data_IF_618684928089
#
_entry.id   IF_618684928089
#
_cell.length_a   1.000
_cell.length_b   1.000
_cell.length_c   1.000
_cell.angle_alpha   90.00
_cell.angle_beta   90.00
_cell.angle_gamma   90.00
#
_symmetry.space_group_name_H-M   'P 1'
#
loop_
_entity.id
_entity.type
_entity.pdbx_description
1 polymer ?
#
# COMPACT_ATOMS: atom_id res chain seq x y z
N UNK A 1 28.30 -21.52 86.75
CA UNK A 1 27.86 -20.73 86.42
C UNK A 1 28.84 -20.15 85.16
N UNK A 2 27.92 -20.70 83.96
CA UNK A 2 29.22 -20.12 83.09
C UNK A 2 28.12 -19.57 81.42
N UNK A 3 27.77 -18.25 81.67
CA UNK A 3 26.95 -17.65 80.26
C UNK A 3 27.49 -17.50 78.87
N UNK A 4 26.86 -18.24 77.88
CA UNK A 4 27.23 -18.62 77.13
C UNK A 4 26.66 -17.30 76.22
N UNK A 5 26.98 -16.88 75.15
CA UNK A 5 26.30 -15.80 74.38
C UNK A 5 25.58 -15.96 73.42
N UNK A 6 24.51 -15.59 72.97
CA UNK A 6 23.52 -16.22 72.44
C UNK A 6 24.10 -15.15 70.55
N UNK A 7 24.69 -15.52 69.36
CA UNK A 7 24.83 -15.14 68.00
C UNK A 7 23.49 -14.78 67.50
N UNK A 8 23.22 -13.36 67.76
CA UNK A 8 21.98 -13.47 66.32
C UNK A 8 22.39 -13.20 64.68
N UNK A 9 22.30 -13.85 64.09
CA UNK A 9 22.61 -14.00 62.51
C UNK A 9 21.67 -12.92 61.94
N UNK A 10 21.84 -12.26 61.82
CA UNK A 10 21.31 -10.99 60.76
C UNK A 10 21.26 -11.77 59.44
N UNK A 11 19.75 -12.54 58.65
CA UNK A 11 19.71 -12.61 57.68
C UNK A 11 19.28 -11.66 56.60
N UNK A 12 20.37 -10.99 55.87
CA UNK A 12 19.72 -9.72 55.19
C UNK A 12 19.75 -9.99 53.80
N UNK A 13 18.02 -9.98 53.75
CA UNK A 13 17.22 -10.61 52.54
C UNK A 13 17.60 -9.57 51.26
N UNK A 14 18.42 -10.00 50.75
CA UNK A 14 19.17 -9.49 49.31
C UNK A 14 17.75 -9.46 48.12
N UNK A 15 16.89 -8.79 48.04
CA UNK A 15 15.72 -8.26 46.99
C UNK A 15 16.41 -8.28 45.93
N UNK A 16 16.50 -8.64 44.82
CA UNK A 16 17.09 -8.53 43.24
C UNK A 16 15.74 -8.41 42.81
N UNK A 17 15.47 -7.21 42.67
CA UNK A 17 13.99 -6.40 41.85
C UNK A 17 14.94 -6.84 40.37
N UNK A 18 14.68 -7.70 39.73
CA UNK A 18 14.58 -7.87 38.36
C UNK A 18 13.97 -7.34 38.03
N UNK A 19 13.77 -5.46 37.30
CA UNK A 19 13.46 -5.11 36.45
C UNK A 19 13.58 -5.51 35.24
N UNK A 20 11.96 -6.65 35.16
CA UNK A 20 11.58 -7.06 33.23
C UNK A 20 11.52 -5.28 33.07
N UNK A 21 12.94 -5.82 31.97
CA UNK A 21 12.95 -4.25 30.57
C UNK A 21 11.96 -4.84 29.83
N UNK A 22 10.53 -4.29 30.24
CA UNK A 22 9.31 -4.99 29.78
C UNK A 22 9.54 -3.40 28.39
N UNK A 23 9.25 -3.75 26.71
CA UNK A 23 9.27 -2.88 25.76
C UNK A 23 8.51 -1.34 26.33
N UNK A 24 9.13 -0.59 25.76
CA UNK A 24 7.83 0.58 25.85
C UNK A 24 6.78 0.97 24.78
N UNK A 25 6.12 1.30 25.16
CA UNK A 25 4.88 1.46 23.98
C UNK A 25 4.93 1.55 22.61
N UNK A 26 6.02 2.79 22.34
CA UNK A 26 6.45 3.02 21.17
C UNK A 26 6.97 1.52 20.67
N UNK A 27 8.12 1.70 21.35
CA UNK A 27 8.54 -0.25 20.54
C UNK A 27 7.73 -1.10 20.72
N UNK A 28 6.40 -1.53 20.84
CA UNK A 28 5.32 -2.33 20.60
C UNK A 28 4.82 -2.18 19.65
N UNK A 29 4.49 -0.66 19.67
CA UNK A 29 4.17 -0.14 18.11
C UNK A 29 4.99 -0.53 16.74
N UNK A 30 6.34 -0.50 17.05
CA UNK A 30 7.52 -0.23 16.09
C UNK A 30 7.24 -2.14 15.77
N UNK A 31 7.05 -2.73 16.38
CA UNK A 31 7.35 -4.09 16.41
C UNK A 31 6.35 -5.04 15.64
N UNK A 32 5.02 -4.35 16.19
CA UNK A 32 3.90 -5.11 15.96
C UNK A 32 3.81 -4.79 14.45
N UNK A 33 3.58 -3.09 14.17
CA UNK A 33 3.30 -2.50 12.53
C UNK A 33 4.48 -3.10 11.63
N UNK A 34 5.20 -3.50 12.34
CA UNK A 34 6.37 -3.74 11.49
C UNK A 34 6.32 -5.73 11.28
N UNK A 35 5.46 -6.38 12.32
CA UNK A 35 5.33 -8.00 11.92
C UNK A 35 3.73 -8.03 11.05
N UNK A 36 3.17 -7.13 12.17
CA UNK A 36 1.48 -7.59 11.78
C UNK A 36 0.97 -6.96 10.41
N UNK A 37 1.67 -5.81 9.67
CA UNK A 37 0.85 -5.20 8.76
C UNK A 37 2.11 -5.01 7.98
N UNK A 38 3.44 -3.92 8.18
CA UNK A 38 4.57 -3.61 6.77
C UNK A 38 4.71 -5.36 6.03
N UNK A 39 5.40 -5.98 7.26
CA UNK A 39 5.90 -7.31 6.55
C UNK A 39 4.84 -8.41 5.57
N UNK A 40 3.77 -8.49 6.03
CA UNK A 40 2.75 -9.36 5.50
C UNK A 40 1.80 -8.53 4.35
N UNK A 41 1.81 -7.39 3.92
CA UNK A 41 1.69 -6.83 3.35
C UNK A 41 2.45 -6.62 2.10
N UNK A 42 3.67 -6.79 1.86
CA UNK A 42 4.86 -6.89 1.40
C UNK A 42 4.87 -8.62 0.37
N UNK A 43 4.68 -9.51 1.50
CA UNK A 43 4.41 -10.88 1.53
C UNK A 43 3.29 -11.11 0.99
N UNK A 44 2.27 -10.29 0.89
CA UNK A 44 0.57 -10.81 -0.20
C UNK A 44 0.48 -9.98 -1.56
N UNK A 45 1.89 -8.64 -1.78
CA UNK A 45 1.76 -8.31 -3.07
C UNK A 45 3.11 -9.52 -3.71
N UNK A 46 3.43 -9.67 -3.27
CA UNK A 46 5.08 -10.91 -3.66
C UNK A 46 4.16 -11.88 -4.45
N UNK A 47 2.97 -12.84 -3.56
CA UNK A 47 2.46 -13.93 -3.79
C UNK A 47 1.14 -13.75 -4.85
N UNK A 48 1.06 -13.05 -4.70
CA UNK A 48 -0.35 -12.44 -6.17
C UNK A 48 0.12 -11.81 -7.03
N UNK A 49 1.46 -11.35 -7.03
CA UNK A 49 2.62 -11.53 -8.19
C UNK A 49 2.53 -12.70 -9.06
N UNK A 50 3.14 -13.70 -8.02
CA UNK A 50 3.70 -14.63 -8.37
C UNK A 50 2.78 -15.46 -9.00
N UNK A 51 1.56 -16.06 -8.76
CA UNK A 51 0.24 -16.28 -9.73
C UNK A 51 -0.54 -15.68 -10.58
N UNK A 52 0.03 -14.18 -10.76
CA UNK A 52 -0.43 -13.79 -11.87
C UNK A 52 0.55 -13.95 -12.71
N UNK A 53 1.93 -13.83 -12.41
CA UNK A 53 2.80 -14.52 -13.41
C UNK A 53 2.72 -15.67 -13.94
N UNK A 54 2.38 -16.71 -13.06
CA UNK A 54 2.42 -18.50 -13.43
C UNK A 54 1.12 -18.37 -14.57
N UNK A 55 -0.03 -17.84 -13.89
CA UNK A 55 -1.09 -17.85 -14.78
C UNK A 55 -1.35 -17.06 -15.96
N UNK A 56 -0.37 -16.09 -16.20
CA UNK A 56 -0.22 -14.95 -17.74
C UNK A 56 0.42 -15.95 -18.13
N UNK A 57 1.54 -16.99 -18.41
CA UNK A 57 2.28 -17.99 -18.30
C UNK A 57 1.60 -19.04 -19.25
N UNK A 58 0.69 -19.51 -18.08
CA UNK A 58 0.02 -20.48 -18.22
C UNK A 58 -1.16 -20.25 -20.11
N UNK A 59 -1.78 -18.94 -19.53
CA UNK A 59 -2.73 -18.40 -20.76
C UNK A 59 -2.15 -18.58 -21.82
N UNK A 60 -0.57 -17.85 -21.91
CA UNK A 60 -0.16 -17.40 -23.26
C UNK A 60 0.20 -18.76 -23.94
N UNK A 61 1.04 -19.79 -23.38
CA UNK A 61 1.49 -21.05 -23.61
C UNK A 61 0.17 -21.70 -24.76
N UNK A 62 -1.17 -21.83 -24.32
CA UNK A 62 -2.68 -22.30 -24.67
C UNK A 62 -2.35 -21.97 -26.35
N UNK A 63 -2.71 -22.75 -27.06
CA UNK A 63 -2.90 -22.93 -28.73
C UNK A 63 -4.49 -22.05 -28.76
N UNK A 64 -5.18 -22.20 -27.99
CA UNK A 64 -6.43 -21.77 -28.15
C UNK A 64 -7.14 -21.13 -26.48
N UNK A 65 -7.05 -19.70 -26.98
CA UNK A 65 -7.14 -19.09 -25.91
C UNK A 65 -9.00 -18.74 -25.97
N UNK A 66 -9.72 -18.72 -24.67
CA UNK A 66 -11.09 -18.76 -24.41
C UNK A 66 -11.33 -17.52 -23.52
N UNK A 67 -12.75 -16.58 -23.79
CA UNK A 67 -13.08 -15.59 -22.76
C UNK A 67 -13.56 -15.70 -21.40
N UNK A 68 -13.59 -17.41 -21.10
CA UNK A 68 -13.32 -17.75 -19.83
C UNK A 68 -11.60 -17.93 -19.26
N UNK A 69 -10.85 -18.05 -19.89
CA UNK A 69 -9.58 -18.16 -19.70
C UNK A 69 -9.18 -16.86 -19.19
N UNK A 70 -9.26 -16.02 -20.17
CA UNK A 70 -9.27 -14.51 -19.90
C UNK A 70 -9.82 -13.55 -18.76
N UNK A 71 -10.93 -14.20 -18.46
CA UNK A 71 -11.92 -13.53 -17.35
C UNK A 71 -10.84 -14.24 -16.04
N UNK A 72 -10.63 -15.55 -16.13
CA UNK A 72 -9.53 -15.87 -15.17
C UNK A 72 -8.17 -15.54 -14.57
N UNK A 73 -7.60 -14.93 -15.50
CA UNK A 73 -6.50 -14.52 -16.18
C UNK A 73 -6.84 -12.82 -15.24
N UNK A 74 -7.84 -12.49 -15.63
CA UNK A 74 -8.42 -10.70 -15.03
C UNK A 74 -8.44 -10.94 -14.07
N UNK A 75 -8.84 -12.18 -13.32
CA UNK A 75 -9.04 -12.31 -11.91
C UNK A 75 -7.71 -12.06 -10.91
N UNK A 76 -6.94 -13.32 -11.20
CA UNK A 76 -5.72 -12.98 -11.04
C UNK A 76 -4.65 -11.30 -11.00
N UNK A 77 -4.56 -10.94 -12.16
CA UNK A 77 -4.32 -8.99 -12.54
C UNK A 77 -5.03 -8.45 -11.23
N UNK A 78 -6.48 -8.80 -10.80
CA UNK A 78 -7.13 -7.76 -9.75
C UNK A 78 -6.34 -8.39 -8.08
N UNK A 79 -6.02 -9.97 -8.11
CA UNK A 79 -5.29 -10.38 -6.76
C UNK A 79 -4.01 -9.13 -6.67
N UNK A 80 -3.34 -9.39 -8.06
CA UNK A 80 -1.98 -8.47 -8.00
C UNK A 80 -2.17 -6.87 -7.83
N UNK A 81 -3.36 -6.50 -8.37
CA UNK A 81 -3.60 -4.99 -7.90
C UNK A 81 -3.92 -4.96 -6.35
N UNK A 82 -5.00 -5.51 -5.98
CA UNK A 82 -4.99 -5.52 -4.83
C UNK A 82 -4.06 -5.42 -3.96
N UNK A 83 -3.04 -6.46 -3.77
CA UNK A 83 -1.40 -6.92 -3.53
C UNK A 83 -0.94 -5.15 -3.23
N UNK A 84 -0.87 -4.60 -4.92
CA UNK A 84 0.11 -3.46 -4.69
C UNK A 84 -0.58 -2.55 -3.91
N UNK A 85 -2.12 -2.31 -4.07
CA UNK A 85 -3.11 -1.17 -3.40
C UNK A 85 -2.71 -1.39 -1.72
N UNK A 86 -2.55 -2.66 -1.49
CA UNK A 86 -1.97 -2.67 -0.08
C UNK A 86 -0.79 -2.04 0.35
N UNK A 87 -0.06 -2.06 -0.35
CA UNK A 87 1.51 -1.02 0.23
C UNK A 87 1.65 0.02 -0.83
N UNK A 88 1.16 0.56 -1.18
CA UNK A 88 0.77 1.65 -2.34
C UNK A 88 1.04 3.13 -1.27
N UNK A 89 0.41 2.94 -0.47
CA UNK A 89 0.82 4.44 0.64
C UNK A 89 2.08 4.79 1.34
N UNK A 90 3.10 3.13 1.45
CA UNK A 90 3.86 3.14 1.99
C UNK A 90 5.46 3.55 0.83
N UNK A 91 5.96 5.27 1.64
CA UNK A 91 6.30 6.16 1.04
C UNK A 91 7.90 6.01 1.74
N UNK A 92 8.29 4.74 2.16
CA UNK A 92 9.89 4.92 3.02
C UNK A 92 10.62 3.44 2.73
N UNK A 93 11.51 3.61 2.83
CA UNK A 93 12.34 2.06 3.05
C UNK A 93 12.61 1.67 1.19
N UNK A 94 12.15 0.43 0.63
CA UNK A 94 13.10 -0.08 -0.34
C UNK A 94 11.80 0.37 -1.38
N UNK A 95 11.07 0.55 -1.42
CA UNK A 95 9.94 0.93 -2.15
C UNK A 95 10.70 2.48 -3.19
N UNK A 96 11.16 3.24 -2.30
CA UNK A 96 11.75 4.77 -3.05
C UNK A 96 12.73 4.13 -3.61
N UNK A 97 13.26 2.93 -3.51
CA UNK A 97 14.96 3.33 -4.00
C UNK A 97 14.80 2.98 -5.61
N UNK A 98 15.40 3.45 -6.52
CA UNK A 98 15.66 2.93 -7.72
C UNK A 98 13.97 2.87 -8.71
N UNK A 99 13.37 3.89 -8.12
CA UNK A 99 11.91 4.08 -8.73
C UNK A 99 10.90 2.96 -8.78
N UNK A 100 11.23 2.20 -7.51
CA UNK A 100 10.21 0.85 -8.08
C UNK A 100 8.83 0.92 -8.22
N UNK A 101 7.94 1.95 -7.81
CA UNK A 101 6.74 1.88 -7.21
C UNK A 101 6.58 2.40 -8.89
N UNK A 102 7.12 3.05 -9.91
CA UNK A 102 6.96 3.27 -11.02
C UNK A 102 6.80 2.16 -12.24
N UNK A 103 7.66 1.00 -11.69
CA UNK A 103 7.89 -0.17 -12.67
C UNK A 103 6.67 -1.05 -12.39
N UNK A 104 5.86 -0.83 -10.86
CA UNK A 104 4.52 -1.08 -10.72
C UNK A 104 3.37 -0.72 -11.53
N UNK A 105 3.25 0.59 -11.06
CA UNK A 105 2.46 1.53 -11.71
C UNK A 105 2.82 2.60 -12.11
N UNK A 106 2.39 3.09 -13.62
CA UNK A 106 2.11 4.42 -14.54
C UNK A 106 0.88 4.96 -14.00
N UNK A 107 0.94 6.41 -13.06
CA UNK A 107 -0.53 6.60 -12.98
C UNK A 107 -0.44 7.84 -12.30
N UNK A 108 -1.21 8.95 -12.51
CA UNK A 108 -2.44 9.31 -13.34
C UNK A 108 -1.63 9.33 -15.17
N UNK A 109 -2.18 8.53 -16.12
CA UNK A 109 -1.94 9.21 -17.33
C UNK A 109 -2.74 9.97 -18.46
N UNK A 110 -2.45 10.85 -17.91
CA UNK A 110 -3.41 12.25 -18.89
C UNK A 110 -3.10 12.09 -20.07
N UNK A 111 -1.70 11.31 -20.49
CA UNK A 111 -1.88 11.74 -22.41
C UNK A 111 -2.02 10.52 -22.80
N UNK A 112 -2.72 9.35 -22.25
CA UNK A 112 -3.01 8.09 -22.52
C UNK A 112 -1.48 7.33 -23.42
N UNK A 113 -0.76 8.14 -22.45
CA UNK A 113 0.83 7.33 -23.01
C UNK A 113 0.81 5.65 -23.13
N UNK A 114 0.45 5.12 -22.02
CA UNK A 114 0.12 3.36 -21.64
C UNK A 114 -0.40 2.66 -22.75
N UNK A 115 -1.12 3.03 -23.45
CA UNK A 115 -1.82 2.81 -24.90
C UNK A 115 -1.01 2.69 -26.16
N UNK A 116 -0.59 4.05 -26.53
CA UNK A 116 0.59 4.58 -27.44
C UNK A 116 1.94 3.74 -27.05
N UNK A 117 2.25 3.74 -26.05
CA UNK A 117 3.58 3.23 -26.02
C UNK A 117 3.88 1.11 -26.20
N UNK A 118 2.64 0.44 -25.29
CA UNK A 118 2.37 -0.39 -25.16
C UNK A 118 1.82 -0.91 -26.90
N UNK A 119 1.46 -0.09 -27.78
CA UNK A 119 0.98 -0.35 -29.04
C UNK A 119 2.73 -0.31 -30.22
N UNK A 120 3.19 0.30 -29.64
CA UNK A 120 4.33 0.56 -30.50
C UNK A 120 5.36 0.05 -30.19
N UNK A 121 5.29 -0.66 -28.75
CA UNK A 121 6.42 -1.82 -28.17
C UNK A 121 6.29 -3.21 -28.63
N UNK A 122 4.47 -3.47 -28.75
CA UNK A 122 4.23 -4.75 -29.50
C UNK A 122 4.61 -4.72 -30.79
N UNK A 123 4.28 -3.66 -31.62
CA UNK A 123 4.40 -3.56 -32.97
C UNK A 123 5.88 -3.61 -33.64
N UNK A 124 6.66 -3.18 -32.78
CA UNK A 124 8.56 -3.23 -33.11
C UNK A 124 8.79 -4.41 -33.46
N UNK A 125 9.64 -4.59 -34.19
CA UNK A 125 10.96 -5.09 -35.31
C UNK A 125 11.29 -6.03 -33.90
N UNK A 126 11.67 -5.62 -32.86
CA UNK A 126 12.67 -6.27 -31.79
C UNK A 126 11.84 -7.44 -30.81
N UNK A 127 12.39 -8.38 -30.51
CA UNK A 127 11.93 -9.68 -29.36
C UNK A 127 11.43 -8.90 -28.66
N UNK A 128 10.01 -9.24 -27.67
CA UNK A 128 9.70 -8.64 -26.15
C UNK A 128 10.58 -9.85 -25.50
N UNK A 129 11.42 -9.19 -24.78
CA UNK A 129 12.25 -10.50 -23.88
C UNK A 129 12.27 -9.01 -22.38
N UNK A 130 12.56 -10.01 -21.15
CA UNK A 130 12.44 -9.28 -20.05
C UNK A 130 13.14 -7.93 -20.07
N UNK A 131 14.65 -8.27 -20.42
CA UNK A 131 16.00 -7.03 -20.77
C UNK A 131 15.52 -6.06 -21.44
N UNK A 132 14.90 -6.16 -22.37
CA UNK A 132 14.10 -5.29 -23.44
C UNK A 132 13.04 -4.57 -22.73
N UNK A 133 12.05 -4.92 -21.91
CA UNK A 133 11.24 -4.56 -21.25
C UNK A 133 11.24 -3.42 -20.14
N UNK A 134 12.65 -4.09 -19.52
CA UNK A 134 13.63 -3.20 -18.19
C UNK A 134 14.07 -2.26 -18.46
N UNK A 135 14.46 -2.55 -19.98
CA UNK A 135 15.54 -0.99 -20.57
C UNK A 135 14.20 -0.33 -21.03
N UNK A 136 13.38 -0.73 -21.30
CA UNK A 136 12.07 0.57 -21.95
C UNK A 136 11.66 1.41 -20.93
N UNK A 137 10.29 2.37 -21.62
CA UNK A 137 9.83 2.93 -20.13
C UNK A 137 8.91 2.64 -19.51
N UNK A 138 8.94 2.94 -17.97
CA UNK A 138 7.91 2.26 -16.85
C UNK A 138 6.78 2.55 -17.53
N UNK A 139 6.45 3.02 -18.32
CA UNK A 139 4.69 3.18 -18.51
C UNK A 139 4.09 2.13 -19.43
N UNK A 140 4.87 1.17 -20.28
CA UNK A 140 4.35 -0.28 -20.53
C UNK A 140 5.19 -1.22 -19.44
N UNK A 141 5.70 -0.88 -18.48
CA UNK A 141 5.94 -1.77 -17.19
C UNK A 141 4.72 -1.98 -16.33
N UNK A 142 4.69 -3.19 -15.75
CA UNK A 142 3.73 -3.28 -14.14
C UNK A 142 2.39 -3.55 -14.58
N UNK A 143 1.45 -3.25 -13.44
CA UNK A 143 0.00 -3.20 -13.28
C UNK A 143 -1.02 -2.56 -14.25
N UNK A 144 -0.02 -1.17 -14.76
CA UNK A 144 -0.71 -0.35 -15.80
C UNK A 144 -0.77 -0.88 -16.93
N UNK A 145 0.18 -1.62 -18.01
CA UNK A 145 0.11 -1.67 -19.13
C UNK A 145 -0.57 -2.65 -19.02
N UNK A 146 -0.28 -4.03 -18.23
CA UNK A 146 -1.04 -5.17 -18.37
C UNK A 146 -2.67 -5.09 -18.18
N UNK A 147 -3.09 -3.93 -17.30
CA UNK A 147 -4.67 -3.35 -17.59
C UNK A 147 -4.47 -2.75 -18.99
N UNK A 148 -4.01 -2.10 -19.41
CA UNK A 148 -4.47 -1.90 -20.71
C UNK A 148 -4.62 -3.73 -21.58
N UNK A 149 -3.72 -4.18 -21.42
CA UNK A 149 -3.66 -5.46 -22.08
C UNK A 149 -4.96 -6.12 -22.32
N UNK A 150 -5.60 -6.52 -20.89
CA UNK A 150 -6.18 -6.88 -20.61
C UNK A 150 -7.74 -6.74 -20.50
N UNK A 151 -8.02 -5.43 -20.36
CA UNK A 151 -9.35 -4.81 -20.53
C UNK A 151 -9.54 -3.92 -21.36
N UNK A 152 -8.60 -4.06 -22.09
CA UNK A 152 -8.69 -2.51 -23.24
C UNK A 152 -8.95 -3.23 -24.53
N UNK A 153 -8.30 -2.83 -25.92
CA UNK A 153 -8.54 -2.77 -27.05
C UNK A 153 -7.74 -4.45 -27.78
N UNK A 154 -6.07 -4.38 -26.73
CA UNK A 154 -5.64 -5.75 -27.21
C UNK A 154 -6.30 -6.94 -26.56
N UNK A 155 -7.37 -6.77 -25.12
CA UNK A 155 -7.92 -8.41 -24.78
C UNK A 155 -8.98 -9.19 -25.63
N UNK A 156 -9.43 -8.43 -27.16
CA UNK A 156 -9.93 -9.29 -27.76
C UNK A 156 -8.52 -9.65 -28.55
N UNK A 157 -7.82 -9.32 -29.13
CA UNK A 157 -6.55 -9.83 -29.78
C UNK A 157 -5.93 -11.13 -28.99
N UNK A 158 -5.94 -10.86 -28.14
CA UNK A 158 -5.68 -11.90 -26.55
C UNK A 158 -6.15 -13.53 -26.95
N UNK A 159 -7.10 -13.38 -27.49
CA UNK A 159 -7.89 -14.69 -28.22
C UNK A 159 -7.48 -15.06 -29.43
N UNK A 160 -7.07 -14.32 -30.02
CA UNK A 160 -6.75 -14.77 -31.78
C UNK A 160 -4.97 -15.44 -31.50
N UNK A 161 -5.08 -16.42 -32.84
CA UNK A 161 -3.41 -15.85 -33.29
C UNK A 161 -2.63 -14.75 -33.05
N UNK A 162 -3.20 -13.88 -33.68
CA UNK A 162 -2.52 -12.41 -33.61
C UNK A 162 -2.68 -11.65 -32.57
N UNK A 163 -2.81 -12.16 -31.55
CA UNK A 163 -2.54 -11.92 -30.01
C UNK A 163 -0.61 -12.02 -29.38
N UNK A 164 -0.18 -13.45 -30.01
CA UNK A 164 0.75 -13.66 -29.73
C UNK A 164 2.18 -12.32 -29.26
N UNK A 165 1.63 -11.27 -29.82
CA UNK A 165 3.06 -10.21 -29.59
C UNK A 165 2.39 -9.48 -28.42
N UNK A 166 1.39 -9.38 -28.02
CA UNK A 166 0.62 -9.10 -27.00
C UNK A 166 0.58 -9.86 -25.54
N UNK A 167 0.52 -11.30 -25.61
CA UNK A 167 1.18 -12.48 -24.73
C UNK A 167 2.37 -12.01 -24.59
N UNK A 168 3.03 -11.44 -25.16
CA UNK A 168 4.60 -11.95 -25.04
C UNK A 168 5.19 -10.55 -24.40
N UNK A 169 4.22 -9.77 -24.57
CA UNK A 169 3.92 -8.34 -23.70
C UNK A 169 3.61 -8.66 -22.35
N UNK A 170 2.63 -9.51 -22.32
CA UNK A 170 1.44 -9.51 -20.66
C UNK A 170 2.47 -10.32 -20.00
N UNK A 171 3.03 -11.37 -20.92
CA UNK A 171 4.17 -12.46 -19.95
C UNK A 171 4.94 -11.67 -19.31
N UNK A 172 5.84 -11.11 -20.50
CA UNK A 172 7.15 -10.81 -19.82
C UNK A 172 6.92 -9.05 -18.85
N UNK A 173 5.75 -8.81 -18.98
CA UNK A 173 5.38 -7.30 -17.73
C UNK A 173 5.24 -8.24 -16.73
N UNK A 174 4.51 -9.23 -16.76
CA UNK A 174 4.52 -10.12 -15.31
C UNK A 174 5.18 -10.66 -14.91
N UNK A 175 6.12 -11.26 -15.49
CA UNK A 175 7.18 -11.44 -14.76
C UNK A 175 8.19 -10.65 -14.05
N UNK A 176 8.29 -9.28 -15.08
CA UNK A 176 8.80 -8.44 -13.88
C UNK A 176 8.60 -7.54 -13.27
N UNK A 177 7.14 -7.51 -13.17
CA UNK A 177 6.43 -6.79 -12.03
C UNK A 177 6.39 -8.19 -10.58
N UNK A 178 6.62 -9.36 -10.61
CA UNK A 178 6.62 -10.55 -10.41
C UNK A 178 8.52 -10.01 -9.27
N UNK A 179 9.35 -10.33 -9.96
CA UNK A 179 10.95 -9.61 -9.63
C UNK A 179 10.73 -8.31 -8.68
N UNK A 180 9.90 -7.25 -9.33
CA UNK A 180 10.20 -6.17 -8.54
C UNK A 180 8.92 -6.62 -7.20
N UNK A 181 8.49 -7.07 -6.97
CA UNK A 181 7.45 -7.80 -5.83
C UNK A 181 8.70 -8.58 -4.93
N UNK A 182 9.29 -9.23 -5.44
CA UNK A 182 10.63 -10.15 -4.89
C UNK A 182 11.55 -9.17 -4.04
N UNK A 183 11.98 -7.94 -5.07
CA UNK A 183 12.93 -7.42 -4.40
C UNK A 183 12.62 -6.44 -3.09
N UNK A 184 11.31 -5.98 -3.29
CA UNK A 184 10.19 -5.26 -2.26
C UNK A 184 10.88 -6.26 -1.16
N UNK A 185 9.95 -7.28 -1.04
CA UNK A 185 9.64 -8.14 -0.58
C UNK A 185 11.22 -8.65 0.51
N UNK A 186 11.98 -9.26 -0.36
CA UNK A 186 13.59 -9.76 0.09
C UNK A 186 14.33 -8.02 1.08
N UNK A 187 13.61 -6.87 0.36
CA UNK A 187 14.85 -6.15 1.29
C UNK A 187 14.04 -5.36 2.26
N UNK A 188 12.72 -5.92 2.83
CA UNK A 188 12.53 -5.73 4.04
C UNK A 188 12.28 -7.13 4.88
N UNK A 189 12.67 -8.11 4.24
CA UNK A 189 12.60 -9.63 4.92
C UNK A 189 13.63 -9.55 5.78
N UNK A 190 13.93 -10.59 6.95
CA UNK A 190 14.72 -10.13 8.17
C UNK A 190 16.02 -11.13 7.53
N UNK A 191 15.68 -12.22 7.07
CA UNK A 191 16.83 -13.47 6.70
C UNK A 191 17.35 -12.47 4.96
N UNK A 192 16.87 -11.27 4.25
CA UNK A 192 17.11 -10.65 3.06
C UNK A 192 18.10 -9.05 3.50
N UNK A 193 17.42 -8.09 3.05
CA UNK A 193 17.91 -6.60 3.37
C UNK A 193 17.60 -6.60 5.21
N UNK A 194 16.66 -6.93 5.45
CA UNK A 194 15.78 -6.76 7.02
C UNK A 194 15.92 -5.36 7.41
N UNK A 195 15.41 -4.84 6.19
CA UNK A 195 15.05 -3.53 6.14
C UNK A 195 13.56 -2.81 7.82
N UNK A 196 12.89 -4.07 7.94
CA UNK A 196 12.12 -4.32 8.84
C UNK A 196 12.66 -4.47 10.24
N UNK A 197 14.16 -4.99 10.54
CA UNK A 197 15.06 -4.96 11.65
C UNK A 197 15.56 -3.15 11.66
N UNK A 198 15.75 -2.55 10.66
CA UNK A 198 16.29 -1.24 10.53
C UNK A 198 15.16 -0.37 10.83
N UNK A 199 13.83 -0.82 10.74
CA UNK A 199 12.46 -0.20 11.38
C UNK A 199 12.19 -0.04 12.63
N UNK A 200 12.87 -1.14 13.10
CA UNK A 200 11.97 -1.79 14.27
C UNK A 200 13.05 -1.29 15.47
N UNK A 201 14.26 -0.63 15.44
CA UNK A 201 15.53 -0.72 15.99
C UNK A 201 15.90 0.85 15.77
N UNK A 202 15.27 1.46 16.14
CA UNK A 202 15.62 3.18 15.75
C UNK A 202 16.63 2.96 17.07
N UNK A 203 17.31 4.16 16.64
CA UNK A 203 18.57 4.45 17.74
C UNK A 203 19.68 5.39 16.99
N UNK A 204 20.69 6.08 17.56
CA UNK A 204 21.96 6.72 17.62
C UNK A 204 22.38 6.62 16.14
N UNK A 205 22.76 5.23 16.04
CA UNK A 205 23.23 4.60 15.02
C UNK A 205 22.74 4.04 13.81
N UNK A 206 21.44 4.19 14.02
CA UNK A 206 20.19 3.78 12.91
C UNK A 206 20.36 4.99 11.64
N UNK A 207 21.22 5.20 10.96
CA UNK A 207 21.26 6.20 10.08
C UNK A 207 19.62 6.71 9.50
N UNK A 208 18.71 5.89 9.36
CA UNK A 208 17.73 6.11 8.70
C UNK A 208 16.32 6.68 9.64
N UNK A 209 16.72 6.11 11.19
CA UNK A 209 15.28 6.63 12.29
C UNK A 209 16.70 6.16 13.64
N UNK A 210 16.87 7.65 13.81
CA UNK A 210 17.63 8.26 14.80
C UNK A 210 17.35 7.77 16.19
N UNK A 211 15.76 8.29 16.11
CA UNK A 211 14.84 7.72 17.68
C UNK A 211 13.94 7.27 16.88
N UNK A 212 13.01 6.89 18.07
CA UNK A 212 11.42 6.29 18.03
C UNK A 212 10.51 7.18 17.12
N UNK A 213 10.78 8.59 17.20
CA UNK A 213 10.03 9.52 16.83
C UNK A 213 10.28 10.04 15.84
N UNK A 214 11.53 9.70 15.20
CA UNK A 214 11.57 9.59 13.57
C UNK A 214 10.92 8.45 13.07
N UNK A 215 10.66 7.18 13.01
CA UNK A 215 10.20 5.62 13.07
C UNK A 215 8.33 6.56 12.84
N UNK A 216 8.09 6.59 13.89
CA UNK A 216 6.62 6.60 14.03
C UNK A 216 6.45 7.65 13.51
N UNK A 217 7.03 9.00 13.20
CA UNK A 217 6.91 10.15 12.57
C UNK A 217 6.30 9.42 10.48
N UNK A 218 7.84 8.67 10.11
CA UNK A 218 7.49 7.80 8.54
C UNK A 218 6.09 7.17 8.45
N UNK A 219 5.93 6.10 10.10
CA UNK A 219 4.30 6.03 9.59
C UNK A 219 3.11 6.92 9.09
N UNK A 220 3.58 7.88 10.55
CA UNK A 220 2.32 9.00 10.68
C UNK A 220 2.10 9.23 9.14
N UNK A 221 3.45 9.95 8.67
CA UNK A 221 3.82 10.51 7.30
C UNK A 221 2.97 9.54 6.04
N UNK A 222 3.23 8.23 5.90
CA UNK A 222 2.36 7.05 5.24
C UNK A 222 1.29 7.49 5.47
N UNK A 223 1.01 7.23 6.65
CA UNK A 223 -0.82 7.67 6.86
C UNK A 223 -1.57 8.72 5.95
N UNK A 224 -0.98 9.50 6.13
CA UNK A 224 -0.99 11.02 5.55
C UNK A 224 -0.97 10.80 4.11
N UNK A 225 0.38 10.41 3.71
CA UNK A 225 0.29 10.41 2.27
C UNK A 225 -0.74 9.57 1.76
N UNK A 226 -0.50 8.53 1.79
CA UNK A 226 -2.63 7.74 1.69
C UNK A 226 -3.66 8.20 1.30
N UNK A 227 -3.97 8.68 2.76
CA UNK A 227 -5.25 9.52 2.99
C UNK A 227 -5.52 10.55 1.84
N UNK A 228 -4.41 11.68 1.41
CA UNK A 228 -4.08 13.00 0.69
C UNK A 228 -4.01 12.24 -0.83
N UNK A 229 -3.56 11.16 -1.07
CA UNK A 229 -3.97 10.30 -2.86
C UNK A 229 -4.93 9.80 -2.92
N UNK A 230 -5.91 9.26 -1.70
CA UNK A 230 -7.01 8.94 -2.11
C UNK A 230 -8.59 10.25 -2.00
N UNK A 231 -7.99 10.99 -1.37
CA UNK A 231 -8.99 12.80 -0.87
C UNK A 231 -8.67 13.16 -2.45
N UNK A 232 -7.49 13.41 -2.60
CA UNK A 232 -7.23 14.23 -3.65
C UNK A 232 -6.92 13.69 -5.30
N UNK A 233 -6.11 12.62 -5.43
CA UNK A 233 -5.93 12.02 -6.45
C UNK A 233 -6.91 10.92 -7.38
N UNK A 234 -7.54 10.27 -6.14
CA UNK A 234 -8.18 9.13 -6.58
C UNK A 234 -10.09 9.75 -6.96
N UNK A 235 -10.14 11.07 -5.70
CA UNK A 235 -11.55 11.83 -5.71
C UNK A 235 -11.84 12.86 -6.65
N UNK A 236 -10.98 13.71 -5.66
CA UNK A 236 -11.01 15.40 -6.65
C UNK A 236 -10.66 15.33 -7.85
N UNK A 237 -9.77 15.00 -8.03
CA UNK A 237 -9.33 15.19 -9.31
C UNK A 237 -10.37 14.61 -10.51
N UNK A 238 -10.61 13.32 -10.48
CA UNK A 238 -10.87 12.76 -11.60
C UNK A 238 -12.93 13.03 -11.44
N UNK A 239 -13.72 13.08 -10.33
CA UNK A 239 -14.62 13.34 -10.62
C UNK A 239 -15.29 14.21 -10.47
N UNK A 240 -14.02 15.35 -10.16
CA UNK A 240 -13.97 17.39 -10.61
C UNK A 240 -14.60 17.84 -9.25
N UNK A 241 -14.35 17.48 -8.09
CA UNK A 241 -15.11 17.65 -6.39
C UNK A 241 -14.53 19.15 -5.90
N UNK A 242 -13.40 19.33 -6.54
CA UNK A 242 -12.33 20.69 -6.57
C UNK A 242 -12.63 21.51 -7.80
N UNK A 243 -13.11 21.08 -8.75
CA UNK A 243 -12.56 21.66 -9.95
C UNK A 243 -14.58 21.98 -10.72
N UNK A 244 -15.37 22.77 -9.96
CA UNK A 244 -16.57 23.30 -10.54
C UNK A 244 -17.65 22.37 -10.80
N UNK A 245 -17.04 20.76 -11.22
CA UNK A 245 -17.79 19.68 -10.89
C UNK A 245 -17.16 19.04 -12.20
N UNK A 246 -16.60 19.54 -12.58
CA UNK A 246 -15.95 18.96 -14.34
C UNK A 246 -15.06 17.49 -14.13
N UNK A 247 -15.17 16.74 -13.74
CA UNK A 247 -15.33 14.97 -14.03
C UNK A 247 -14.21 14.81 -14.84
N UNK A 248 -13.15 14.08 -14.91
CA UNK A 248 -12.61 13.64 -16.17
C UNK A 248 -12.51 11.85 -15.56
N UNK A 249 -13.39 11.16 -15.46
CA UNK A 249 -13.15 10.00 -15.31
C UNK A 249 -12.33 8.73 -15.31
N UNK A 250 -11.49 9.17 -16.68
CA UNK A 250 -10.08 8.49 -17.51
C UNK A 250 -8.60 9.24 -16.52
N UNK A 251 -9.02 9.90 -15.47
CA UNK A 251 -8.06 10.10 -14.76
C UNK A 251 -7.95 9.44 -13.33
N UNK A 252 -9.13 7.73 -13.25
CA UNK A 252 -9.07 7.56 -12.15
C UNK A 252 -8.84 6.37 -12.23
N UNK A 253 -7.34 5.73 -11.41
CA UNK A 253 -7.05 4.57 -11.38
C UNK A 253 -7.58 3.11 -11.59
N UNK A 254 -7.22 2.85 -12.09
CA UNK A 254 -7.69 1.32 -12.96
C UNK A 254 -8.92 1.95 -13.31
N UNK A 255 -9.63 2.48 -13.81
CA UNK A 255 -10.64 2.93 -14.86
C UNK A 255 -10.93 2.23 -16.40
N UNK A 256 -9.95 1.12 -16.69
CA UNK A 256 -10.30 0.19 -17.32
C UNK A 256 -10.57 -1.08 -17.34
N UNK A 257 -10.26 -1.61 -16.03
CA UNK A 257 -10.67 -2.76 -15.23
C UNK A 257 -12.11 -2.44 -14.55
N UNK A 258 -12.44 -1.10 -13.83
CA UNK A 258 -13.47 -0.59 -13.20
C UNK A 258 -13.21 -0.62 -12.12
N UNK A 259 -12.08 -0.67 -11.41
CA UNK A 259 -11.50 -1.47 -10.12
C UNK A 259 -11.09 0.06 -9.05
N UNK A 260 -11.23 1.28 -9.76
CA UNK A 260 -11.03 2.12 -9.35
C UNK A 260 -11.61 2.33 -7.19
N UNK A 261 -13.52 1.85 -7.41
CA UNK A 261 -13.63 1.74 -5.95
C UNK A 261 -12.69 0.43 -5.12
N UNK A 262 -12.71 -0.31 -6.02
CA UNK A 262 -11.99 -1.34 -5.17
C UNK A 262 -10.64 -0.46 -4.46
N UNK A 263 -9.81 -0.48 -5.17
CA UNK A 263 -8.90 0.03 -4.93
C UNK A 263 -9.00 1.18 -3.84
N UNK A 264 -9.94 2.20 -3.77
CA UNK A 264 -9.59 2.97 -2.87
C UNK A 264 -10.40 2.33 -1.37
N UNK A 265 -11.19 1.36 -1.46
CA UNK A 265 -11.23 0.35 -0.50
C UNK A 265 -10.20 -0.41 -0.32
N UNK A 266 -8.90 -0.97 -0.16
CA UNK A 266 -7.99 -1.85 -0.40
C UNK A 266 -7.45 -0.75 0.22
N UNK A 267 -6.96 0.43 -0.08
CA UNK A 267 -5.65 1.33 0.68
C UNK A 267 -6.48 1.87 2.01
N UNK A 268 -7.71 2.12 2.23
CA UNK A 268 -8.43 2.07 3.38
C UNK A 268 -8.33 1.00 4.69
N UNK A 269 -8.36 -0.38 4.23
CA UNK A 269 -8.17 -1.29 5.20
C UNK A 269 -6.53 -1.28 5.28
N UNK A 270 -5.98 -1.33 4.46
CA UNK A 270 -4.38 -0.89 4.59
C UNK A 270 -3.96 0.08 5.47
N UNK A 271 -4.41 1.29 4.98
CA UNK A 271 -4.45 3.12 6.37
C UNK A 271 -4.67 1.91 7.94
N UNK A 272 -5.80 1.58 7.89
CA UNK A 272 -6.52 1.34 9.27
C UNK A 272 -5.66 0.31 9.62
N UNK A 273 -5.03 -1.14 9.34
CA UNK A 273 -4.38 -2.41 9.57
C UNK A 273 -2.68 -1.68 10.08
N UNK A 274 -2.32 -0.29 9.06
CA UNK A 274 -1.03 0.06 9.78
C UNK A 274 -0.94 1.32 11.14
N UNK A 275 -2.78 1.38 11.19
CA UNK A 275 -2.72 2.58 12.08
C UNK A 275 -2.96 1.19 13.82
N UNK A 276 -3.80 0.32 13.34
CA UNK A 276 -3.81 -0.47 14.23
C UNK A 276 -3.05 -1.47 14.60
N UNK A 277 -2.11 -1.82 13.41
CA UNK A 277 -1.30 -2.99 13.78
C UNK A 277 -1.72 -4.31 13.85
N UNK A 278 -3.04 -4.34 13.38
CA UNK A 278 -3.92 -5.72 13.79
C UNK A 278 -4.15 -5.89 15.22
N UNK A 279 -3.90 -6.64 16.69
CA UNK A 279 -4.05 -6.76 17.66
C UNK A 279 -4.21 -6.26 18.44
N UNK A 280 -3.52 -4.47 18.14
CA UNK A 280 -4.00 -3.92 18.95
C UNK A 280 -2.95 -3.48 19.70
N UNK A 281 -1.43 -3.26 19.10
CA UNK A 281 -0.13 -2.31 19.32
C UNK A 281 0.20 -1.58 18.69
N UNK A 282 -0.48 -0.71 17.84
CA UNK A 282 -0.75 0.12 16.74
C UNK A 282 -0.73 1.84 17.39
N UNK A 283 -0.74 2.71 16.78
CA UNK A 283 -0.97 4.08 17.21
C UNK A 283 -2.21 4.12 18.05
N UNK A 284 -3.07 3.43 17.77
CA UNK A 284 -4.40 3.73 18.23
C UNK A 284 -4.03 3.05 19.83
N UNK A 285 -3.14 2.32 20.11
CA UNK A 285 -3.06 1.89 21.20
C UNK A 285 -1.56 2.77 22.04
N UNK A 286 -0.60 3.34 21.51
CA UNK A 286 0.22 4.76 21.78
C UNK A 286 -0.84 5.36 22.10
N UNK A 287 -1.70 6.11 21.48
CA UNK A 287 -2.69 7.20 21.63
C UNK A 287 -3.12 6.76 22.96
N UNK A 288 -3.79 5.40 23.35
CA UNK A 288 -4.57 5.60 24.79
C UNK A 288 -3.43 5.30 26.18
N UNK A 289 -1.85 4.85 25.78
CA UNK A 289 -1.06 4.85 26.44
C UNK A 289 -0.70 6.71 27.08
N UNK A 290 -1.37 7.36 26.33
CA UNK A 290 -0.94 9.10 26.15
C UNK A 290 -2.36 9.80 27.21
N UNK A 291 -3.22 8.38 27.46
CA UNK A 291 -4.79 9.34 28.10
C UNK A 291 -5.49 10.16 26.89
N UNK A 292 -5.08 9.61 25.93
CA UNK A 292 -6.17 9.99 24.05
C UNK A 292 -7.46 9.36 23.76
N UNK A 293 -8.13 8.48 24.99
CA UNK A 293 -8.89 7.37 23.92
C UNK A 293 -9.80 7.90 23.50
N UNK A 294 -10.29 8.84 23.46
CA UNK A 294 -11.41 10.02 22.88
C UNK A 294 -10.48 10.04 21.23
N UNK A 295 -9.30 10.38 21.30
CA UNK A 295 -8.63 10.43 20.22
C UNK A 295 -8.94 9.02 18.73
N UNK A 296 -7.76 8.42 19.94
CA UNK A 296 -7.79 6.90 19.35
C UNK A 296 -9.50 6.02 19.05
N UNK A 297 -10.44 6.39 19.72
CA UNK A 297 -11.83 5.87 18.94
C UNK A 297 -12.32 6.77 18.31
N UNK A 298 -12.53 8.28 18.12
CA UNK A 298 -12.53 8.74 16.65
C UNK A 298 -11.77 8.12 15.63
N UNK A 299 -10.86 8.31 15.60
CA UNK A 299 -9.63 7.83 14.51
C UNK A 299 -9.86 6.51 13.86
N UNK A 300 -10.32 5.40 14.83
CA UNK A 300 -11.24 4.31 14.40
C UNK A 300 -12.29 4.40 13.61
N UNK A 301 -13.23 5.16 14.54
CA UNK A 301 -14.76 5.11 14.18
C UNK A 301 -14.86 6.15 12.42
N UNK A 302 -13.82 6.98 11.89
CA UNK A 302 -13.37 7.61 11.00
C UNK A 302 -13.19 6.49 9.87
N UNK A 303 -12.41 5.82 10.39
CA UNK A 303 -11.78 4.63 9.14
C UNK A 303 -13.25 4.12 9.09
N UNK A 304 -13.76 3.67 9.92
CA UNK A 304 -15.01 2.40 9.32
C UNK A 304 -16.10 3.16 8.83
N UNK A 305 -16.37 4.47 9.04
CA UNK A 305 -17.06 5.67 8.37
C UNK A 305 -16.86 5.76 7.01
N UNK A 306 -15.24 5.84 6.73
CA UNK A 306 -14.61 5.56 5.01
C UNK A 306 -14.93 4.62 4.84
N UNK A 307 -15.13 3.65 4.79
CA UNK A 307 -14.51 2.39 4.73
C UNK A 307 -16.16 1.64 4.40
N UNK A 308 -17.11 2.25 4.97
CA UNK A 308 -18.60 1.72 4.73
C UNK A 308 -19.02 2.58 3.45
N UNK A 309 -19.39 3.94 3.53
CA UNK A 309 -19.05 5.03 2.73
C UNK A 309 -18.47 4.26 0.96
N UNK A 310 -17.19 4.20 1.04
CA UNK A 310 -17.00 3.25 0.06
C UNK A 310 -17.29 2.10 -0.35
N UNK A 311 -17.52 1.31 0.38
CA UNK A 311 -18.36 0.25 -0.08
C UNK A 311 -20.02 0.18 -0.66
N UNK A 312 -20.38 1.23 -0.08
CA UNK A 312 -22.06 1.58 -0.37
C UNK A 312 -21.83 2.24 -1.66
N UNK A 313 -20.71 2.39 -2.11
CA UNK A 313 -20.85 3.12 -4.24
C UNK A 313 -21.09 1.79 -4.75
N UNK A 314 -22.17 1.70 -5.52
CA UNK A 314 -22.78 0.62 -6.11
C UNK A 314 -21.75 0.71 -7.86
N UNK A 315 -21.76 0.06 -8.56
CA UNK A 315 -21.06 -0.27 -9.90
C UNK A 315 -19.70 0.50 -9.71
N UNK A 316 -19.41 1.43 -11.44
CA UNK A 316 -17.98 2.04 -11.43
C UNK A 316 -17.67 3.19 -10.82
N UNK A 317 -16.83 3.75 -10.38
CA UNK A 317 -17.06 5.10 -9.99
C UNK A 317 -17.24 5.78 -11.89
N UNK A 318 -16.40 5.05 -12.64
CA UNK A 318 -16.03 5.89 -14.03
C UNK A 318 -17.72 5.89 -14.13
N UNK A 319 -18.06 5.43 -14.33
CA UNK A 319 -20.01 5.48 -14.91
C UNK A 319 -20.78 5.76 -13.99
N UNK A 320 -20.92 5.50 -12.91
CA UNK A 320 -21.77 6.30 -11.77
C UNK A 320 -21.77 6.89 -10.54
N UNK A 321 -20.89 7.57 -11.08
CA UNK A 321 -19.88 8.56 -9.50
C UNK A 321 -21.48 9.99 -9.62
N UNK A 322 -22.05 10.05 -10.78
CA UNK A 322 -23.11 10.70 -10.90
C UNK A 322 -24.41 10.59 -10.40
N UNK A 323 -24.96 9.28 -10.20
CA UNK A 323 -25.85 8.97 -9.45
C UNK A 323 -26.26 9.18 -7.64
N UNK A 324 -27.48 9.53 -7.96
CA UNK A 324 -27.52 10.31 -6.51
C UNK A 324 -27.10 9.49 -5.42
N UNK A 325 -27.20 8.35 -5.17
CA UNK A 325 -26.85 7.39 -4.08
C UNK A 325 -25.44 7.08 -4.19
N UNK A 326 -24.53 7.22 -5.32
CA UNK A 326 -23.59 7.46 -5.11
C UNK A 326 -22.92 8.78 -4.65
N UNK A 327 -23.54 10.16 -5.19
CA UNK A 327 -22.91 10.72 -5.11
C UNK A 327 -23.04 11.19 -2.97
N UNK A 328 -23.93 10.80 -2.72
CA UNK A 328 -23.62 10.92 -1.40
C UNK A 328 -22.97 9.84 -0.66
N UNK A 329 -22.58 8.81 -0.68
CA UNK A 329 -21.42 7.59 -0.60
C UNK A 329 -20.64 8.47 -0.62
N UNK A 330 -19.66 9.17 -2.50
CA UNK A 330 -18.77 9.93 -2.05
C UNK A 330 -18.58 11.10 -1.29
N UNK A 331 -19.65 12.19 -1.38
CA UNK A 331 -19.36 13.05 -0.45
C UNK A 331 -19.30 12.73 1.40
N UNK A 332 -19.91 11.53 1.68
CA UNK A 332 -19.20 11.50 3.02
C UNK A 332 -17.92 10.78 3.21
N UNK A 333 -17.30 10.02 2.23
CA UNK A 333 -15.98 9.55 1.99
C UNK A 333 -14.89 11.06 2.46
N UNK A 334 -15.23 12.13 1.59
CA UNK A 334 -14.64 13.11 0.92
C UNK A 334 -14.56 13.55 2.19
N UNK A 335 -15.74 14.08 2.82
CA UNK A 335 -15.81 14.75 3.90
C UNK A 335 -14.35 13.89 5.15
N UNK A 336 -14.72 12.32 5.23
CA UNK A 336 -14.61 12.15 6.23
C UNK A 336 -13.04 11.66 6.72
N UNK A 337 -12.16 11.46 4.80
CA UNK A 337 -10.91 11.71 4.57
C UNK A 337 -10.51 13.05 5.12
N UNK A 338 -10.83 14.00 5.12
CA UNK A 338 -10.67 15.20 5.55
C UNK A 338 -10.87 15.53 7.21
N UNK A 339 -11.40 14.80 7.85
CA UNK A 339 -11.23 14.48 9.07
C UNK A 339 -10.17 13.39 9.82
N UNK A 340 -9.94 12.87 8.77
CA UNK A 340 -8.65 11.71 9.66
C UNK A 340 -7.53 12.20 9.21
N UNK A 341 -7.30 13.17 7.64
CA UNK A 341 -6.43 13.77 7.83
C UNK A 341 -6.16 15.16 8.80
N UNK A 342 -7.13 15.67 9.46
CA UNK A 342 -6.89 16.82 10.44
C UNK A 342 -6.48 16.02 11.64
N UNK A 343 -6.93 15.00 11.74
CA UNK A 343 -6.44 14.16 12.92
C UNK A 343 -4.79 13.30 12.58
N UNK A 344 -4.55 13.47 11.87
CA UNK A 344 -3.21 12.70 11.41
C UNK A 344 -1.93 13.60 11.17
N UNK A 345 -2.12 14.75 10.38
CA UNK A 345 -1.41 15.60 10.25
C UNK A 345 -1.68 17.14 11.71
N UNK A 346 -2.24 16.80 12.56
CA UNK A 346 -2.58 18.09 13.40
C UNK A 346 -2.51 17.28 14.80
N UNK A 347 -3.70 16.37 15.40
CA UNK A 347 -3.95 16.35 16.72
C UNK A 347 -3.14 15.05 16.73
N UNK A 348 -2.51 13.90 16.55
CA UNK A 348 -1.75 12.92 16.92
C UNK A 348 -0.35 13.41 16.65
N UNK A 349 0.18 14.04 15.69
CA UNK A 349 1.52 14.40 16.30
C UNK A 349 1.97 15.64 17.22
N UNK A 350 0.68 16.42 17.76
CA UNK A 350 0.95 17.17 18.36
C UNK A 350 0.80 16.61 19.83
N UNK A 351 -0.26 15.48 20.10
CA UNK A 351 -0.02 14.65 21.41
C UNK A 351 1.41 13.74 21.55
N UNK A 352 1.83 13.30 20.21
CA UNK A 352 2.79 12.23 20.43
C UNK A 352 4.28 13.34 20.62
N UNK A 353 4.15 14.71 20.42
CA UNK A 353 5.27 15.93 20.75
C UNK A 353 6.37 15.08 18.63
N UNK A 354 5.39 14.55 17.99
CA UNK A 354 6.55 14.51 16.65
C UNK A 354 5.90 15.20 15.49
N UNK A 355 7.17 15.94 15.21
CA UNK A 355 7.03 17.02 14.16
C UNK A 355 7.24 16.40 12.92
N UNK A 356 6.55 16.28 11.89
CA UNK A 356 6.37 15.64 10.58
C UNK A 356 7.04 16.92 9.81
N UNK A 357 7.88 16.01 8.56
CA UNK A 357 8.61 16.43 7.41
C UNK A 357 7.58 16.79 6.69
N UNK A 358 8.30 17.55 5.61
CA UNK A 358 7.08 17.99 4.20
C UNK A 358 7.39 16.46 3.83
N UNK A 359 5.66 16.36 2.77
CA UNK A 359 5.78 14.96 2.45
C UNK A 359 5.75 15.47 0.74
N UNK A 360 5.73 14.66 -0.35
CA UNK A 360 5.91 14.60 -1.69
C UNK A 360 4.53 15.50 -2.42
N UNK A 361 3.69 15.41 -1.19
CA UNK A 361 2.11 16.40 -1.84
C UNK A 361 2.00 17.57 -1.31
N UNK A 362 3.12 17.91 -0.21
CA UNK A 362 2.85 19.40 -0.05
C UNK A 362 3.34 20.76 -0.62
N UNK A 363 3.95 20.51 -1.75
CA UNK A 363 4.39 21.40 -3.81
C UNK A 363 3.97 21.72 -3.91
N UNK A 364 2.43 21.60 -4.28
CA UNK A 364 1.54 21.68 -4.88
C UNK A 364 0.81 22.58 -4.63
#
# INVERSE_FOLDING_TARGET
MTRLPTRFTFLLAVCVFLSACGKTPEEQLLQATGSQALLPLHEKFLAESLNLAQSTSAFCAQRSRSSTDLAALRNRWVGAMNGWEGIQSIQFGPVIEDNQSWKVQFWPDRKNLIARKTEQFVKGDEAITLPALQEASVVIQGLSAMEYLLYDKPAEKLLSDEGQPYCDHLSTAATNLHQVADFLYQRWHPKGGNYLGTWQSPGPDNLAYPDKNAAIGALIETLVYGLERIKRDKLERPLGLSNAGQANPFLLEWWRSKQSREAILINLHSLQLLYSAGDGAGLEELLRHRDKEELSQKVTALFDRAISATASIEGSLSENHREAANRSAINTLHQTLGELLAAFKREIPATLGITLGFNANDGD
#
